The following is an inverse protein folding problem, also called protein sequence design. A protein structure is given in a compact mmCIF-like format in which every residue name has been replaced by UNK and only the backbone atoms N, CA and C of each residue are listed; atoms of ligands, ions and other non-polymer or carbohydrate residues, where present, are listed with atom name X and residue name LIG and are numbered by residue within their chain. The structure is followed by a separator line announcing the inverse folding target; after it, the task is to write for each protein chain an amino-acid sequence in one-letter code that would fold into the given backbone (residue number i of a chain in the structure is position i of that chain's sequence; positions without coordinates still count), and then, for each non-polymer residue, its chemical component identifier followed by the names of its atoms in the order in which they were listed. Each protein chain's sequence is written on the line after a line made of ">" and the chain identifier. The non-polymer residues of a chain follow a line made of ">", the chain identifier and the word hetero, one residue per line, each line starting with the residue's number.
data_IF_651574523403
#
_entry.id   IF_651574523403
#
_cell.length_a   1.000
_cell.length_b   1.000
_cell.length_c   1.000
_cell.angle_alpha   90.00
_cell.angle_beta   90.00
_cell.angle_gamma   90.00
#
_symmetry.space_group_name_H-M   'P 1'
#
loop_
_entity.id
_entity.type
_entity.pdbx_description
1 polymer ?
#
# COMPACT_ATOMS: atom_id res chain seq x y z
N UNK A 1 27.21 -43.48 6.85
CA UNK A 1 25.83 -43.11 6.06
C UNK A 1 26.52 -43.47 4.92
N UNK A 2 25.81 -43.93 3.38
CA UNK A 2 26.08 -44.20 2.34
C UNK A 2 25.89 -42.90 1.41
N UNK A 3 26.85 -42.65 0.57
CA UNK A 3 26.89 -41.26 -0.35
C UNK A 3 25.53 -40.94 -1.20
N UNK A 4 24.79 -42.25 -1.41
CA UNK A 4 23.34 -41.78 -1.87
C UNK A 4 22.21 -40.96 -1.06
N UNK A 5 22.22 -41.46 0.12
CA UNK A 5 21.29 -41.19 0.91
C UNK A 5 21.39 -39.54 1.19
N UNK A 6 22.89 -39.54 1.51
CA UNK A 6 23.22 -37.74 1.38
C UNK A 6 23.13 -36.74 0.00
N UNK A 7 22.88 -37.20 -0.74
CA UNK A 7 22.73 -37.00 -2.32
C UNK A 7 21.09 -36.55 -2.48
N UNK A 8 20.59 -37.46 -1.90
CA UNK A 8 18.59 -36.91 -1.83
C UNK A 8 18.70 -36.50 -0.96
N UNK A 9 19.01 -36.28 0.25
CA UNK A 9 18.91 -34.93 1.22
C UNK A 9 19.24 -33.79 0.57
N UNK A 10 20.34 -33.95 0.06
CA UNK A 10 20.68 -32.35 -0.36
C UNK A 10 19.98 -31.86 -1.73
N UNK A 11 19.63 -32.44 -2.32
CA UNK A 11 18.80 -32.50 -3.63
C UNK A 11 17.32 -32.18 -3.02
N UNK A 12 16.87 -32.84 -2.61
CA UNK A 12 15.72 -32.82 -1.53
C UNK A 12 15.31 -31.21 -0.64
N UNK A 13 16.42 -31.28 0.12
CA UNK A 13 16.64 -29.93 0.63
C UNK A 13 16.54 -28.53 -0.22
N UNK A 14 16.93 -28.29 -1.08
CA UNK A 14 17.58 -27.80 -2.12
C UNK A 14 16.24 -27.36 -3.03
N UNK A 15 15.54 -28.01 -3.28
CA UNK A 15 14.17 -28.33 -3.91
C UNK A 15 12.88 -27.43 -3.06
N UNK A 16 13.05 -27.52 -1.33
CA UNK A 16 12.44 -27.65 -0.73
C UNK A 16 12.57 -25.74 -0.80
N UNK A 17 14.06 -25.67 -0.42
CA UNK A 17 14.12 -24.15 -0.40
C UNK A 17 13.82 -23.63 -1.33
N UNK A 18 13.45 -23.50 -2.66
CA UNK A 18 13.25 -23.38 -3.71
C UNK A 18 12.11 -22.88 -3.96
N UNK A 19 11.11 -24.13 -4.09
CA UNK A 19 9.44 -23.92 -3.55
C UNK A 19 9.03 -22.67 -2.51
N UNK A 20 9.53 -22.75 -1.66
CA UNK A 20 9.40 -22.08 -0.21
C UNK A 20 9.97 -20.36 -0.68
N UNK A 21 10.73 -20.35 -1.32
CA UNK A 21 11.31 -18.84 -1.95
C UNK A 21 10.25 -18.51 -2.91
N UNK A 22 9.80 -19.09 -3.62
CA UNK A 22 8.72 -18.59 -4.85
C UNK A 22 7.60 -18.46 -4.64
N UNK A 23 7.22 -19.21 -3.26
CA UNK A 23 5.63 -19.16 -2.60
C UNK A 23 5.54 -17.75 -1.89
N UNK A 24 6.71 -17.18 -0.97
CA UNK A 24 7.18 -15.99 -0.37
C UNK A 24 6.72 -14.98 -1.04
N UNK A 25 7.50 -14.76 -2.21
CA UNK A 25 7.62 -14.10 -3.29
C UNK A 25 6.39 -13.11 -3.65
N UNK A 26 5.18 -14.12 -3.32
CA UNK A 26 4.00 -13.35 -3.90
C UNK A 26 2.74 -12.85 -3.31
N UNK A 27 2.86 -12.81 -1.74
CA UNK A 27 2.30 -11.93 -0.62
C UNK A 27 2.31 -10.67 -1.06
N UNK A 28 1.95 -9.89 -1.84
CA UNK A 28 1.89 -8.66 -1.89
C UNK A 28 1.05 -8.07 -0.64
N UNK A 29 1.92 -7.28 0.28
CA UNK A 29 2.00 -6.82 1.29
C UNK A 29 0.82 -5.91 1.46
N UNK A 30 0.45 -5.32 0.14
CA UNK A 30 -0.32 -4.06 -0.12
C UNK A 30 -1.81 -4.05 -0.13
N UNK A 31 -2.78 -3.62 0.45
CA UNK A 31 -4.46 -3.51 0.82
C UNK A 31 -4.43 -3.19 -0.85
N UNK A 32 -5.91 -3.30 -1.19
CA UNK A 32 -6.39 -2.93 -2.43
C UNK A 32 -5.95 -1.37 -2.32
N UNK A 33 -6.01 -0.56 -3.11
CA UNK A 33 -5.78 1.23 -3.21
C UNK A 33 -7.22 1.63 -3.14
N UNK A 34 -8.15 0.71 -3.84
CA UNK A 34 -10.03 0.79 -4.40
C UNK A 34 -10.22 1.08 -2.90
N UNK A 35 -10.03 -0.17 -2.14
CA UNK A 35 -11.03 0.00 -1.02
C UNK A 35 -10.20 0.78 0.07
N UNK A 36 -9.00 1.18 0.32
CA UNK A 36 -8.11 2.01 0.98
C UNK A 36 -8.67 3.73 0.80
N UNK A 37 -8.79 3.68 -0.88
CA UNK A 37 -9.53 5.35 -1.22
C UNK A 37 -10.87 5.16 -0.69
N UNK A 38 -11.79 4.34 -0.23
CA UNK A 38 -13.31 4.24 -0.15
C UNK A 38 -13.07 4.17 1.60
N UNK A 39 -12.18 3.87 2.17
CA UNK A 39 -12.21 4.18 3.92
C UNK A 39 -11.72 5.75 3.75
N UNK A 40 -11.06 6.50 3.07
CA UNK A 40 -10.48 7.87 3.24
C UNK A 40 -11.44 8.82 2.87
N UNK A 41 -12.71 8.27 1.96
CA UNK A 41 -13.74 8.66 1.37
C UNK A 41 -14.52 8.88 2.70
N UNK A 42 -15.03 8.14 3.27
CA UNK A 42 -16.24 7.51 4.28
C UNK A 42 -15.39 8.34 5.65
N UNK A 43 -14.18 9.02 6.08
CA UNK A 43 -13.69 9.23 6.86
C UNK A 43 -13.73 10.87 6.27
N UNK A 44 -13.58 11.18 5.08
CA UNK A 44 -13.72 12.69 5.07
C UNK A 44 -15.33 13.34 4.87
N UNK A 45 -16.12 12.11 4.44
CA UNK A 45 -17.52 12.67 4.39
C UNK A 45 -18.13 12.55 5.50
N UNK A 46 -17.57 12.13 6.03
CA UNK A 46 -18.08 12.66 8.40
C UNK A 46 -17.57 14.35 8.47
N UNK A 47 -16.66 14.91 7.54
CA UNK A 47 -16.70 16.55 7.88
C UNK A 47 -17.45 17.35 6.77
N UNK A 48 -17.79 16.60 5.62
CA UNK A 48 -18.89 17.50 5.11
C UNK A 48 -18.64 16.43 3.66
N UNK A 49 -19.65 16.97 2.77
CA UNK A 49 -19.70 16.39 0.76
C UNK A 49 -18.40 16.50 0.21
N UNK A 50 -18.28 15.74 -0.52
CA UNK A 50 -16.68 15.24 -1.24
C UNK A 50 -17.34 15.23 -2.75
N UNK A 51 -16.64 16.02 -3.48
CA UNK A 51 -17.41 15.90 -4.60
C UNK A 51 -16.27 15.29 -5.91
N UNK A 52 -14.61 14.89 -5.57
CA UNK A 52 -14.55 14.19 -6.37
C UNK A 52 -12.97 13.61 -5.60
N UNK A 53 -13.07 12.07 -6.09
CA UNK A 53 -11.36 11.28 -5.13
C UNK A 53 -10.89 10.59 -6.11
N UNK A 54 -9.70 10.68 -6.23
CA UNK A 54 -8.30 9.65 -6.66
C UNK A 54 -7.20 9.26 -6.34
N UNK A 55 -7.11 8.11 -6.68
CA UNK A 55 -5.73 7.07 -5.91
C UNK A 55 -5.10 6.92 -7.30
N UNK A 56 -3.80 6.95 -7.13
CA UNK A 56 -2.67 5.97 -7.40
C UNK A 56 -2.09 5.08 -7.46
N UNK A 57 -2.55 3.92 -7.65
CA UNK A 57 -2.52 2.26 -8.12
C UNK A 57 -1.60 1.75 -7.89
N UNK A 58 -0.17 2.46 -7.98
CA UNK A 58 0.99 2.21 -7.87
C UNK A 58 1.76 2.78 -6.42
N UNK A 59 2.12 1.61 -5.58
CA UNK A 59 2.65 2.43 -4.24
C UNK A 59 4.03 2.95 -4.74
N UNK A 60 4.15 4.15 -4.21
CA UNK A 60 5.43 4.52 -4.10
C UNK A 60 6.37 4.71 -2.95
N UNK A 61 7.76 4.47 -2.38
CA UNK A 61 8.05 5.33 -1.38
C UNK A 61 8.23 6.70 -1.41
N UNK A 62 7.64 7.15 0.14
CA UNK A 62 7.32 8.52 0.82
C UNK A 62 8.72 8.44 1.73
N UNK A 63 9.29 9.47 2.23
CA UNK A 63 10.32 9.58 3.51
C UNK A 63 9.33 10.18 4.22
N UNK A 64 8.84 9.96 5.42
CA UNK A 64 8.52 10.99 6.84
C UNK A 64 9.39 10.49 7.19
N UNK A 65 10.51 11.99 7.49
CA UNK A 65 11.79 12.38 8.16
C UNK A 65 12.53 10.96 8.61
N UNK A 66 12.60 10.78 7.35
CA UNK A 66 14.10 10.01 6.48
C UNK A 66 13.68 8.59 6.73
N UNK A 67 12.36 8.18 7.29
CA UNK A 67 11.65 6.82 7.17
C UNK A 67 11.31 6.29 5.79
N UNK A 68 11.61 5.41 5.05
CA UNK A 68 10.74 5.09 4.07
C UNK A 68 9.35 4.23 4.10
N UNK A 69 8.68 5.48 3.67
CA UNK A 69 7.00 4.30 4.01
C UNK A 69 6.82 3.92 1.91
N UNK A 70 6.22 2.63 2.01
CA UNK A 70 5.05 2.47 0.73
C UNK A 70 4.18 2.75 1.08
N UNK A 71 3.68 3.94 0.21
CA UNK A 71 2.64 4.50 -0.11
C UNK A 71 1.78 4.50 -1.41
N UNK A 72 0.40 4.47 -1.35
CA UNK A 72 -0.50 4.92 -2.52
C UNK A 72 -1.25 6.59 -1.93
N UNK A 73 -0.35 7.47 -3.14
CA UNK A 73 -0.76 8.93 -3.70
C UNK A 73 -2.24 9.31 -3.96
N UNK A 74 -2.99 10.06 -3.79
CA UNK A 74 -4.32 10.24 -3.57
C UNK A 74 -4.85 11.51 -3.40
N UNK A 75 -6.14 11.88 -3.71
CA UNK A 75 -6.72 12.92 -3.43
C UNK A 75 -8.27 13.44 -2.95
N UNK A 76 -8.79 14.09 -2.34
CA UNK A 76 -9.93 14.30 -2.20
C UNK A 76 -10.19 15.74 -2.42
N UNK A 77 -11.23 16.05 -3.47
CA UNK A 77 -11.74 17.56 -3.65
C UNK A 77 -13.39 17.75 -3.09
N UNK A 78 -13.49 18.90 -2.33
CA UNK A 78 -14.51 19.61 -1.99
C UNK A 78 -14.99 20.64 -2.35
N UNK A 79 -16.22 21.36 -2.20
CA UNK A 79 -16.31 22.71 -1.72
C UNK A 79 -16.65 22.94 -0.59
N UNK A 80 -15.68 24.04 -0.46
CA UNK A 80 -16.11 25.19 0.95
C UNK A 80 -15.99 26.52 1.11
N UNK A 81 -17.31 26.94 1.40
CA UNK A 81 -17.85 28.34 1.23
C UNK A 81 -18.03 28.90 -0.62
N UNK A 82 -18.11 27.68 -1.61
CA UNK A 82 -18.33 28.24 -2.78
C UNK A 82 -16.99 27.73 -3.36
N UNK A 83 -15.76 27.63 -3.22
CA UNK A 83 -14.76 27.32 -3.42
C UNK A 83 -14.20 25.69 -3.66
N UNK A 84 -13.45 25.76 -4.39
CA UNK A 84 -12.90 23.83 -4.48
C UNK A 84 -11.79 24.27 -3.99
N UNK A 85 -11.88 22.72 -2.68
CA UNK A 85 -10.86 22.76 -2.32
C UNK A 85 -10.39 21.05 -2.09
N UNK A 86 -8.65 21.11 -2.39
CA UNK A 86 -8.52 19.86 -2.80
C UNK A 86 -7.55 19.48 -1.84
N UNK A 87 -7.75 18.38 -1.43
CA UNK A 87 -6.73 17.67 -0.57
C UNK A 87 -5.83 16.39 -1.11
N UNK A 88 -4.51 16.41 -1.16
CA UNK A 88 -4.01 15.40 -1.56
C UNK A 88 -3.24 14.25 -0.30
N UNK A 89 -3.34 12.78 -0.33
CA UNK A 89 -2.98 12.46 0.94
C UNK A 89 -1.53 11.14 0.08
N UNK A 90 -0.89 10.92 1.10
CA UNK A 90 0.00 9.56 0.84
C UNK A 90 -0.72 8.58 1.94
N UNK A 91 -0.88 7.95 1.74
CA UNK A 91 -1.44 6.54 2.83
C UNK A 91 -0.78 5.22 2.34
N UNK A 92 -0.43 4.82 3.74
CA UNK A 92 0.64 3.90 4.20
C UNK A 92 -0.31 2.27 3.16
N UNK A 93 0.37 2.06 2.27
CA UNK A 93 0.08 0.86 1.70
C UNK A 93 -0.35 -0.85 1.85
N UNK A 94 0.12 -0.95 3.06
CA UNK A 94 -0.17 -1.72 4.25
C UNK A 94 -1.33 -1.74 4.95
N UNK A 95 -1.44 -0.63 5.61
CA UNK A 95 -2.69 -0.31 6.71
C UNK A 95 -3.57 0.66 6.26
N UNK A 96 -3.53 1.25 5.49
CA UNK A 96 -4.62 2.49 4.57
C UNK A 96 -4.55 3.68 5.51
N UNK A 97 -3.89 3.61 6.60
CA UNK A 97 -3.14 5.19 7.36
C UNK A 97 -2.87 6.57 6.36
N UNK A 98 -3.12 7.32 6.72
CA UNK A 98 -2.52 8.83 5.92
C UNK A 98 -1.80 9.20 6.93
N UNK A 99 -0.48 9.01 6.08
CA UNK A 99 0.96 9.36 6.98
C UNK A 99 1.29 10.73 6.45
N UNK A 100 0.94 11.19 5.22
CA UNK A 100 0.73 12.67 5.05
C UNK A 100 -0.46 12.95 4.59
N UNK A 101 -0.95 14.30 5.05
CA UNK A 101 -1.88 15.00 4.34
C UNK A 101 -1.82 16.67 4.22
N UNK A 102 -2.30 17.24 2.82
CA UNK A 102 -1.74 18.37 2.35
C UNK A 102 -2.90 18.79 1.76
N UNK A 103 -3.71 20.43 2.32
CA UNK A 103 -4.24 21.03 1.44
C UNK A 103 -4.02 21.91 0.49
N UNK A 104 -4.21 21.52 -0.88
CA UNK A 104 -3.74 22.23 -2.10
C UNK A 104 -5.08 23.46 -2.56
N UNK A 105 -4.57 24.37 -2.53
CA UNK A 105 -5.57 25.55 -2.78
C UNK A 105 -5.46 25.81 -4.35
#
# INVERSE_FOLDING_TARGET
>A
MKARDFIIGVVTGVAAAYVVKEATKQVNPNRNPNAILEEIKQEFKKQGPIDGSWIFMQPETFYKEDIPISVYKGGISRIENGESVNFEFAADSKSGVIVDLVRVA
#
